data_IF_360541534036
#
_entry.id   IF_360541534036
#
_cell.length_a   1.000
_cell.length_b   1.000
_cell.length_c   1.000
_cell.angle_alpha   90.00
_cell.angle_beta   90.00
_cell.angle_gamma   90.00
#
_symmetry.space_group_name_H-M   'P 1'
#
loop_
_entity.id
_entity.type
_entity.pdbx_description
1 polymer ?
#
# COMPACT_ATOMS: atom_id res chain seq x y z
N UNK A 1 -37.73 2.98 31.64
CA UNK A 1 -38.27 2.03 31.25
C UNK A 1 -36.71 1.09 30.88
N UNK A 2 -36.15 0.52 32.28
CA UNK A 2 -34.60 0.14 31.79
C UNK A 2 -35.36 -1.42 31.87
N UNK A 3 -34.77 -1.53 30.25
CA UNK A 3 -35.81 -3.40 30.21
C UNK A 3 -34.25 -3.85 30.32
N UNK A 4 -34.39 -5.15 31.76
CA UNK A 4 -32.86 -5.85 32.09
C UNK A 4 -32.84 -6.85 30.84
N UNK A 5 -32.24 -6.86 29.73
CA UNK A 5 -31.85 -7.89 28.49
C UNK A 5 -31.09 -9.03 29.91
N UNK A 6 -31.90 -9.99 29.33
CA UNK A 6 -31.19 -11.45 30.23
C UNK A 6 -29.62 -11.49 29.33
N UNK A 7 -28.92 -12.09 30.22
CA UNK A 7 -27.49 -11.93 29.71
C UNK A 7 -27.76 -12.96 28.49
N UNK A 8 -27.54 -13.25 27.32
CA UNK A 8 -27.51 -14.16 26.25
C UNK A 8 -25.87 -14.69 26.53
N UNK A 9 -26.40 -16.24 26.91
CA UNK A 9 -25.37 -17.04 27.18
C UNK A 9 -24.87 -17.76 25.71
N UNK A 10 -23.80 -16.61 25.42
CA UNK A 10 -23.02 -17.56 24.62
C UNK A 10 -22.47 -18.82 24.79
N UNK A 11 -22.08 -19.83 23.81
CA UNK A 11 -21.74 -21.00 24.07
C UNK A 11 -20.04 -21.27 24.21
N UNK A 12 -19.25 -20.01 23.54
CA UNK A 12 -17.73 -19.97 22.95
C UNK A 12 -17.73 -18.66 23.09
N UNK A 13 -17.04 -17.79 23.94
CA UNK A 13 -16.36 -16.55 24.22
C UNK A 13 -15.28 -16.12 23.59
N UNK A 14 -15.11 -14.88 23.46
CA UNK A 14 -14.28 -13.94 22.57
C UNK A 14 -12.96 -14.70 23.35
N UNK A 15 -11.62 -15.13 22.31
CA UNK A 15 -10.29 -15.70 22.56
C UNK A 15 -9.69 -14.07 23.34
N UNK A 16 -8.98 -14.13 24.18
CA UNK A 16 -7.96 -13.26 24.59
C UNK A 16 -7.01 -12.52 23.62
N UNK A 17 -6.77 -11.34 23.76
CA UNK A 17 -6.00 -10.67 22.52
C UNK A 17 -4.84 -11.08 22.11
N UNK A 18 -4.18 -11.64 22.91
CA UNK A 18 -2.92 -12.63 22.75
C UNK A 18 -3.36 -14.13 21.66
N UNK A 19 -4.18 -14.62 22.08
CA UNK A 19 -4.68 -15.65 21.59
C UNK A 19 -5.25 -15.76 20.03
N UNK A 20 -6.22 -14.40 20.20
CA UNK A 20 -6.64 -14.14 18.72
C UNK A 20 -5.29 -13.65 18.01
N UNK A 21 -4.48 -12.74 18.16
CA UNK A 21 -3.08 -12.78 17.78
C UNK A 21 -2.52 -13.96 17.30
N UNK A 22 -2.26 -15.09 17.96
CA UNK A 22 -1.90 -16.61 17.95
C UNK A 22 -2.99 -17.28 16.35
N UNK A 23 -4.02 -16.84 16.67
CA UNK A 23 -4.97 -17.43 15.75
C UNK A 23 -4.41 -16.83 14.04
N UNK A 24 -4.59 -15.57 14.35
CA UNK A 24 -3.96 -14.67 13.14
C UNK A 24 -3.17 -15.65 12.37
N UNK A 25 -2.07 -16.06 12.72
CA UNK A 25 -0.98 -16.75 12.04
C UNK A 25 -0.96 -17.92 11.83
N UNK A 26 -2.05 -18.74 12.42
CA UNK A 26 -2.38 -20.16 12.50
C UNK A 26 -3.02 -20.19 11.11
N UNK A 27 -2.47 -21.73 10.87
CA UNK A 27 -2.98 -23.09 9.83
C UNK A 27 -4.53 -23.11 9.85
N UNK A 28 -5.16 -22.95 8.62
CA UNK A 28 -6.47 -23.36 8.81
C UNK A 28 -7.20 -24.27 9.54
N UNK A 29 -6.03 -25.45 9.84
CA UNK A 29 -6.84 -26.42 10.49
C UNK A 29 -6.27 -26.37 12.22
N UNK A 30 -5.40 -25.15 12.86
CA UNK A 30 -5.81 -24.47 14.10
C UNK A 30 -6.49 -23.82 13.95
N UNK A 31 -7.53 -23.11 13.14
CA UNK A 31 -8.36 -21.61 13.14
C UNK A 31 -9.30 -23.15 13.13
N UNK A 32 -9.70 -24.00 12.44
CA UNK A 32 -11.42 -24.87 12.70
C UNK A 32 -11.20 -25.20 13.82
N UNK A 33 -9.71 -26.05 14.49
CA UNK A 33 -10.31 -26.52 15.37
C UNK A 33 -10.87 -25.03 16.97
N UNK A 34 -9.92 -24.51 16.72
CA UNK A 34 -10.25 -23.13 17.23
C UNK A 34 -11.83 -22.72 17.58
N UNK A 35 -12.15 -22.91 16.71
CA UNK A 35 -13.88 -22.37 16.33
C UNK A 35 -14.44 -23.63 16.78
N UNK A 36 -13.96 -24.97 16.63
CA UNK A 36 -15.22 -26.49 17.44
C UNK A 36 -15.92 -26.65 16.38
N UNK A 37 -15.33 -26.59 14.81
CA UNK A 37 -15.83 -26.92 13.76
C UNK A 37 -14.76 -27.62 12.97
N UNK A 38 -16.12 -28.88 12.09
CA UNK A 38 -14.67 -29.67 11.24
C UNK A 38 -14.31 -29.29 10.20
N UNK A 39 -13.82 -29.87 9.23
CA UNK A 39 -13.09 -29.24 8.43
C UNK A 39 -14.00 -29.03 7.13
N UNK A 40 -14.73 -29.34 6.40
CA UNK A 40 -15.83 -29.28 5.66
C UNK A 40 -17.05 -28.18 5.83
N UNK A 41 -17.08 -28.19 7.31
CA UNK A 41 -17.63 -26.74 7.80
C UNK A 41 -17.20 -25.72 8.12
N UNK A 42 -15.83 -25.67 8.39
CA UNK A 42 -14.62 -24.45 8.13
C UNK A 42 -14.63 -24.27 6.56
N UNK A 43 -14.53 -25.06 5.70
CA UNK A 43 -14.16 -24.42 4.38
C UNK A 43 -15.65 -24.08 3.75
N UNK A 44 -16.74 -24.54 4.03
CA UNK A 44 -17.98 -24.16 3.92
C UNK A 44 -18.07 -22.57 4.52
N UNK A 45 -17.44 -22.29 5.46
CA UNK A 45 -18.14 -20.95 6.41
C UNK A 45 -17.12 -20.27 6.17
N UNK A 46 -15.59 -20.54 5.20
CA UNK A 46 -14.86 -19.61 4.95
C UNK A 46 -15.24 -19.33 3.55
N UNK A 47 -15.91 -20.37 2.56
CA UNK A 47 -16.20 -20.06 1.52
C UNK A 47 -16.99 -18.29 1.36
N UNK A 48 -18.28 -18.91 2.15
CA UNK A 48 -19.10 -17.84 2.15
C UNK A 48 -18.83 -16.51 2.96
N UNK A 49 -18.10 -16.41 3.83
CA UNK A 49 -17.66 -15.08 4.17
C UNK A 49 -16.55 -14.73 3.51
N UNK A 50 -15.89 -14.98 2.65
CA UNK A 50 -15.00 -14.84 1.71
C UNK A 50 -15.64 -13.77 0.58
N UNK A 51 -16.86 -14.62 0.04
CA UNK A 51 -17.81 -13.87 -1.18
C UNK A 51 -18.57 -13.10 -0.86
N UNK A 52 -18.81 -12.81 0.20
CA UNK A 52 -19.82 -11.37 0.92
C UNK A 52 -18.36 -10.47 1.34
N UNK A 53 -17.39 -10.78 1.44
CA UNK A 53 -16.22 -9.89 1.95
C UNK A 53 -16.11 -9.37 0.80
N UNK A 54 -15.58 -9.85 -0.45
CA UNK A 54 -15.42 -9.53 -1.53
C UNK A 54 -16.60 -8.42 -2.29
N UNK A 55 -17.45 -8.79 -2.29
CA UNK A 55 -18.68 -7.81 -2.58
C UNK A 55 -19.26 -6.25 -1.64
N UNK A 56 -18.66 -6.30 -0.51
CA UNK A 56 -19.23 -5.45 0.59
C UNK A 56 -17.62 -4.40 1.64
N UNK A 57 -16.41 -5.29 1.49
CA UNK A 57 -16.07 -4.73 1.89
C UNK A 57 -14.51 -4.15 1.07
N UNK A 58 -13.69 -3.12 1.27
CA UNK A 58 -13.24 -2.48 0.84
C UNK A 58 -11.83 -3.39 0.96
N UNK A 59 -10.89 -4.06 0.16
CA UNK A 59 -9.76 -4.92 0.29
C UNK A 59 -8.69 -4.31 -0.03
N UNK A 60 -8.55 -2.48 -0.52
CA UNK A 60 -7.05 -2.28 -0.22
C UNK A 60 -6.93 -1.30 0.84
N UNK A 61 -7.63 -1.62 2.33
CA UNK A 61 -7.75 -1.46 3.08
C UNK A 61 -7.61 -2.12 4.24
N UNK A 62 -6.99 -2.07 5.47
CA UNK A 62 -6.54 -2.91 6.32
C UNK A 62 -7.90 -2.87 6.94
N UNK A 63 -8.40 -4.01 7.99
CA UNK A 63 -9.64 -3.82 8.75
C UNK A 63 -10.05 -2.78 9.50
N UNK A 64 -9.02 -2.28 10.52
CA UNK A 64 -9.32 -1.04 11.03
C UNK A 64 -9.76 -0.11 10.69
N UNK A 65 -9.26 -0.14 8.99
CA UNK A 65 -9.27 1.07 8.05
C UNK A 65 -10.81 0.75 7.31
N UNK A 66 -12.06 0.14 7.41
CA UNK A 66 -12.76 -0.27 7.06
C UNK A 66 -14.02 0.40 7.49
N UNK A 67 -14.86 1.16 7.02
CA UNK A 67 -16.12 1.84 6.88
C UNK A 67 -16.89 1.26 8.63
N UNK A 68 -16.99 1.67 9.26
CA UNK A 68 -17.80 1.17 10.45
C UNK A 68 -18.86 0.83 9.93
N UNK A 69 -19.86 1.27 9.01
CA UNK A 69 -21.51 0.99 8.81
C UNK A 69 -21.06 -0.30 7.48
N UNK A 70 -20.12 -0.05 7.15
CA UNK A 70 -19.98 -1.70 6.08
C UNK A 70 -19.48 -3.02 6.88
N UNK A 71 -19.22 -2.52 8.25
CA UNK A 71 -18.46 -3.76 8.81
C UNK A 71 -19.78 -4.17 9.56
N UNK A 72 -20.61 -3.16 10.24
CA UNK A 72 -22.29 -3.79 10.91
C UNK A 72 -22.90 -4.16 10.28
N UNK A 73 -23.01 -4.26 8.47
CA UNK A 73 -23.88 -4.46 7.94
C UNK A 73 -23.52 -6.06 7.63
N UNK A 74 -22.02 -6.70 7.41
CA UNK A 74 -21.49 -7.39 7.41
C UNK A 74 -21.84 -7.98 8.14
N UNK A 75 -21.22 -7.87 9.45
CA UNK A 75 -21.80 -9.02 10.50
C UNK A 75 -23.01 -9.16 10.99
N UNK A 76 -24.26 -8.23 9.95
CA UNK A 76 -25.36 -8.45 10.65
C UNK A 76 -26.13 -9.44 9.62
N UNK A 77 -25.10 -9.44 8.13
CA UNK A 77 -25.84 -10.88 7.38
C UNK A 77 -24.87 -11.66 8.06
N UNK A 78 -24.27 -11.93 8.60
CA UNK A 78 -23.21 -13.32 9.23
C UNK A 78 -24.41 -13.66 10.19
N UNK A 79 -24.81 -13.48 10.80
CA UNK A 79 -26.19 -13.42 11.69
C UNK A 79 -27.14 -14.46 11.42
N UNK A 80 -27.59 -13.43 9.72
CA UNK A 80 -28.94 -13.83 8.74
C UNK A 80 -28.51 -15.45 8.02
N UNK A 81 -27.11 -15.51 7.63
CA UNK A 81 -27.12 -16.15 6.67
C UNK A 81 -26.71 -17.36 7.01
N UNK A 82 -26.37 -17.43 8.73
CA UNK A 82 -25.13 -19.12 9.46
C UNK A 82 -25.56 -18.40 10.75
N UNK A 83 -27.11 -18.40 10.79
CA UNK A 83 -27.36 -17.95 12.21
C UNK A 83 -27.10 -19.70 13.35
N UNK A 84 -26.91 -20.70 12.98
CA UNK A 84 -26.67 -21.88 13.97
C UNK A 84 -25.22 -21.72 13.98
N UNK A 85 -24.48 -20.85 13.15
CA UNK A 85 -22.92 -20.74 13.62
C UNK A 85 -22.70 -19.77 14.64
N UNK A 86 -22.98 -18.19 14.26
CA UNK A 86 -23.01 -17.48 14.76
C UNK A 86 -22.79 -16.96 16.11
N UNK A 87 -24.36 -17.82 16.61
CA UNK A 87 -24.95 -17.58 17.80
C UNK A 87 -24.24 -18.12 18.58
N UNK A 88 -22.98 -19.27 18.18
CA UNK A 88 -22.43 -19.99 19.19
C UNK A 88 -21.23 -19.36 20.06
N UNK A 89 -20.62 -18.34 18.90
CA UNK A 89 -19.49 -17.44 19.74
C UNK A 89 -20.41 -15.66 20.01
N UNK A 90 -19.21 -15.43 20.95
CA UNK A 90 -19.70 -13.57 21.27
C UNK A 90 -19.04 -12.94 19.95
N UNK A 91 -19.95 -11.71 19.89
CA UNK A 91 -19.72 -10.42 18.56
C UNK A 91 -18.89 -11.06 17.48
N UNK A 92 -19.74 -12.56 16.98
CA UNK A 92 -19.31 -13.05 15.91
C UNK A 92 -17.38 -12.74 15.73
N UNK A 93 -16.96 -13.04 16.55
CA UNK A 93 -15.40 -13.03 16.59
C UNK A 93 -14.91 -14.04 15.63
N UNK A 94 -15.43 -14.93 15.45
CA UNK A 94 -14.71 -15.91 13.98
C UNK A 94 -14.70 -15.57 12.49
N UNK A 95 -15.99 -14.12 12.58
CA UNK A 95 -16.36 -14.13 11.32
C UNK A 95 -14.85 -12.49 11.64
N UNK A 96 -14.82 -11.86 12.27
CA UNK A 96 -13.65 -10.75 12.07
C UNK A 96 -12.30 -11.49 12.23
N UNK A 97 -11.75 -12.61 12.67
CA UNK A 97 -10.76 -13.16 12.69
C UNK A 97 -10.50 -13.74 11.12
N UNK A 98 -11.75 -13.87 10.75
CA UNK A 98 -11.48 -14.84 9.04
C UNK A 98 -11.22 -13.72 8.15
N UNK A 99 -12.03 -12.48 8.46
CA UNK A 99 -11.70 -11.27 7.58
C UNK A 99 -10.32 -10.64 7.80
N UNK A 100 -9.70 -10.41 9.13
CA UNK A 100 -8.24 -9.56 9.29
C UNK A 100 -7.70 -10.84 8.53
N UNK A 101 -7.68 -11.95 8.88
CA UNK A 101 -6.19 -12.64 8.27
C UNK A 101 -6.46 -12.56 6.98
N UNK A 102 -8.05 -12.28 6.00
CA UNK A 102 -8.21 -12.03 4.50
C UNK A 102 -7.46 -11.28 3.83
N UNK A 103 -7.77 -9.77 4.55
CA UNK A 103 -7.18 -9.07 4.44
C UNK A 103 -5.86 -8.23 4.16
N UNK A 104 -5.75 -8.91 5.67
CA UNK A 104 -3.91 -8.98 5.90
C UNK A 104 -3.16 -9.78 4.72
N UNK A 105 -3.34 -10.94 4.10
CA UNK A 105 -3.06 -11.94 3.23
C UNK A 105 -2.76 -11.13 1.85
N UNK A 106 -4.05 -10.23 1.85
CA UNK A 106 -4.54 -9.78 0.37
C UNK A 106 -3.36 -8.36 -0.21
N UNK A 107 -4.06 -7.89 1.17
CA UNK A 107 -2.38 -6.63 1.20
C UNK A 107 -0.91 -7.07 0.69
N UNK A 108 -0.48 -7.94 1.93
CA UNK A 108 0.74 -8.27 1.65
C UNK A 108 1.24 -8.70 0.21
N UNK A 109 0.49 -9.85 -0.30
CA UNK A 109 0.45 -10.35 -1.97
C UNK A 109 0.38 -9.28 -2.51
N UNK A 110 -0.60 -8.41 -2.62
CA UNK A 110 -0.60 -6.90 -3.74
C UNK A 110 0.72 -6.13 -3.42
N UNK A 111 1.10 -5.87 -2.28
CA UNK A 111 2.91 -5.58 -2.04
C UNK A 111 3.91 -6.34 -2.74
N UNK A 112 3.49 -7.60 -2.60
CA UNK A 112 4.78 -8.56 -2.89
C UNK A 112 4.93 -8.80 -4.65
N UNK A 113 3.64 -8.67 -5.23
CA UNK A 113 3.30 -8.41 -7.05
C UNK A 113 4.56 -7.14 -7.42
N UNK A 114 3.72 -6.14 -6.34
CA UNK A 114 4.62 -4.92 -6.80
C UNK A 114 5.94 -4.59 -6.61
N UNK A 115 6.07 -5.50 -5.86
CA UNK A 115 7.72 -5.54 -5.22
C UNK A 115 8.56 -6.31 -6.66
N UNK A 116 7.73 -7.40 -6.50
CA UNK A 116 8.48 -7.76 -7.82
C UNK A 116 8.23 -7.16 -9.53
N UNK A 117 7.17 -6.42 -9.44
CA UNK A 117 7.04 -5.61 -11.02
C UNK A 117 7.89 -4.91 -10.98
N UNK A 118 8.50 -3.55 -9.53
CA UNK A 118 9.41 -2.86 -9.46
C UNK A 118 10.53 -3.51 -9.72
N UNK A 119 10.85 -4.82 -9.13
CA UNK A 119 12.52 -5.07 -8.97
C UNK A 119 12.84 -5.61 -10.91
N UNK A 120 11.50 -6.36 -11.81
CA UNK A 120 11.75 -6.42 -13.16
C UNK A 120 11.83 -5.29 -13.77
N UNK A 121 11.09 -4.16 -13.63
CA UNK A 121 11.30 -2.51 -14.23
C UNK A 121 12.82 -2.14 -14.01
N UNK A 122 13.17 -2.21 -12.65
CA UNK A 122 14.96 -2.34 -12.63
C UNK A 122 15.75 -2.71 -13.16
N UNK A 123 15.34 -3.44 -13.62
CA UNK A 123 16.33 -4.87 -14.03
C UNK A 123 16.36 -4.07 -15.73
N UNK A 124 15.55 -4.05 -16.29
CA UNK A 124 15.12 -3.53 -17.41
C UNK A 124 15.70 -2.13 -17.62
N UNK A 125 15.52 -1.60 -16.99
CA UNK A 125 16.34 0.11 -17.34
C UNK A 125 17.49 -0.06 -17.40
N UNK A 126 18.51 -0.84 -16.19
CA UNK A 126 19.84 -1.24 -15.81
C UNK A 126 20.55 -1.69 -17.20
N UNK A 127 19.23 -2.82 -17.91
CA UNK A 127 19.58 -3.32 -19.58
C UNK A 127 19.79 -1.81 -20.74
N UNK A 128 19.28 -0.64 -20.31
CA UNK A 128 19.50 -0.11 -21.11
C UNK A 128 19.96 1.15 -21.45
N UNK A 129 20.60 1.12 -20.19
CA UNK A 129 21.69 2.00 -19.42
C UNK A 129 23.50 1.15 -19.66
N UNK A 130 23.22 -0.04 -19.57
CA UNK A 130 24.65 -1.03 -20.18
C UNK A 130 24.70 -1.27 -21.37
N UNK A 131 23.69 -0.53 -22.63
CA UNK A 131 23.84 -0.74 -23.98
C UNK A 131 24.29 0.74 -24.70
N UNK A 132 24.06 1.87 -23.82
CA UNK A 132 25.08 3.07 -24.79
C UNK A 132 26.24 2.85 -24.63
N UNK A 133 26.84 2.35 -25.83
CA UNK A 133 28.71 1.52 -25.50
C UNK A 133 29.51 2.94 -25.03
N UNK A 134 30.12 2.00 -23.97
CA UNK A 134 31.62 1.93 -24.30
C UNK A 134 32.25 2.73 -25.52
N UNK A 135 31.78 3.37 -26.18
CA UNK A 135 32.76 3.95 -26.98
C UNK A 135 33.76 4.16 -26.34
N UNK A 136 34.65 2.93 -26.90
CA UNK A 136 36.29 2.33 -26.67
C UNK A 136 37.13 4.19 -26.65
N UNK A 137 37.25 4.40 -25.09
CA UNK A 137 38.08 5.35 -24.64
C UNK A 137 39.83 4.46 -25.04
N UNK A 138 40.72 5.37 -26.15
CA UNK A 138 41.46 4.94 -26.70
C UNK A 138 42.62 4.93 -25.44
N UNK A 139 43.29 4.19 -25.00
CA UNK A 139 44.08 4.37 -24.15
C UNK A 139 45.33 5.07 -23.74
N UNK A 140 45.32 6.52 -24.71
CA UNK A 140 46.30 6.89 -24.58
C UNK A 140 46.59 8.38 -24.06
N UNK A 141 45.64 9.08 -23.69
CA UNK A 141 45.32 10.53 -22.97
C UNK A 141 45.75 10.23 -21.09
N UNK A 142 46.50 10.83 -20.75
CA UNK A 142 46.87 10.85 -19.39
C UNK A 142 45.93 11.37 -18.82
N UNK A 143 45.35 11.38 -17.51
CA UNK A 143 44.62 12.33 -16.94
C UNK A 143 44.98 13.20 -16.46
N UNK A 144 44.18 14.24 -16.71
CA UNK A 144 44.79 15.93 -16.44
C UNK A 144 45.24 15.75 -14.80
N UNK A 145 46.00 16.87 -14.45
CA UNK A 145 46.55 17.03 -13.32
C UNK A 145 45.56 17.14 -12.00
N UNK A 146 45.53 16.52 -11.21
CA UNK A 146 43.75 16.53 -10.13
C UNK A 146 44.62 17.98 -9.42
N UNK A 147 43.49 19.08 -9.56
CA UNK A 147 43.87 19.87 -8.71
C UNK A 147 43.36 20.20 -7.26
N UNK A 148 43.82 20.24 -6.10
CA UNK A 148 43.94 19.36 -5.23
C UNK A 148 42.98 20.90 -4.46
N UNK A 149 42.44 22.05 -4.97
CA UNK A 149 42.06 23.15 -4.31
C UNK A 149 40.24 23.28 -3.74
N UNK A 150 39.86 22.58 -3.84
CA UNK A 150 38.39 22.20 -3.47
C UNK A 150 38.04 21.38 -2.12
N UNK A 151 39.23 21.52 -0.81
CA UNK A 151 38.52 21.09 0.28
C UNK A 151 38.55 22.00 1.35
N UNK A 152 37.96 22.95 0.97
CA UNK A 152 37.11 24.25 2.47
C UNK A 152 36.23 24.62 1.85
N UNK A 153 35.43 24.79 2.83
CA UNK A 153 34.56 25.81 3.07
C UNK A 153 33.00 24.82 2.14
N UNK A 154 32.14 24.50 3.67
CA UNK A 154 30.80 24.83 3.00
C UNK A 154 30.03 23.40 3.51
N UNK A 155 29.33 23.94 4.82
CA UNK A 155 28.48 23.15 5.46
C UNK A 155 27.23 23.14 3.94
N UNK A 156 27.32 22.31 3.15
CA UNK A 156 26.11 21.72 2.27
C UNK A 156 25.27 20.65 2.65
N UNK A 157 24.07 21.58 2.98
CA UNK A 157 22.93 20.59 3.68
C UNK A 157 22.74 19.53 2.72
N UNK A 158 22.88 18.21 3.23
CA UNK A 158 22.94 16.67 2.84
C UNK A 158 21.50 17.21 1.99
N UNK A 159 21.70 17.17 0.86
CA UNK A 159 20.09 15.88 -0.10
C UNK A 159 19.57 17.36 -1.38
N UNK A 160 19.89 17.78 -1.90
CA UNK A 160 19.28 18.48 -3.30
C UNK A 160 19.89 19.12 -4.17
N UNK A 161 20.49 17.99 -4.85
CA UNK A 161 21.37 17.75 -6.22
C UNK A 161 20.22 17.47 -7.25
N UNK A 162 20.11 18.15 -7.53
CA UNK A 162 18.84 18.35 -8.64
C UNK A 162 19.20 17.08 -9.65
N UNK A 163 18.55 15.93 -9.99
CA UNK A 163 19.04 14.93 -10.97
C UNK A 163 19.45 15.59 -12.88
N UNK A 164 20.46 14.66 -12.87
CA UNK A 164 21.15 15.24 -14.69
C UNK A 164 19.94 15.58 -15.59
N UNK A 165 19.10 14.54 -15.11
CA UNK A 165 18.02 14.31 -15.79
C UNK A 165 16.61 14.98 -15.35
N UNK A 166 16.73 15.43 -14.57
CA UNK A 166 15.36 16.90 -14.27
C UNK A 166 14.78 17.51 -15.43
N UNK A 167 13.33 17.55 -15.30
CA UNK A 167 12.73 18.20 -16.31
C UNK A 167 12.23 19.05 -14.95
N UNK A 168 12.66 20.11 -14.70
CA UNK A 168 11.82 20.48 -13.93
C UNK A 168 10.30 21.54 -14.29
N UNK A 169 10.54 21.84 -15.33
CA UNK A 169 9.27 22.74 -15.87
C UNK A 169 8.31 21.97 -15.95
N UNK A 170 8.43 20.41 -16.61
CA UNK A 170 7.47 19.35 -16.34
C UNK A 170 6.87 19.34 -15.46
N UNK A 171 8.05 18.87 -13.82
CA UNK A 171 6.88 18.38 -13.12
C UNK A 171 6.34 19.79 -12.67
N UNK A 172 6.84 20.73 -12.60
CA UNK A 172 6.16 21.58 -12.38
C UNK A 172 4.96 22.03 -13.11
N UNK A 173 4.50 22.06 -14.06
CA UNK A 173 3.68 22.30 -15.02
C UNK A 173 2.94 21.24 -14.74
N UNK A 174 2.57 19.78 -13.91
CA UNK A 174 2.28 18.67 -13.76
C UNK A 174 1.82 18.84 -12.05
N UNK A 175 2.73 19.29 -11.14
CA UNK A 175 1.76 19.81 -10.23
C UNK A 175 1.11 21.03 -9.91
N UNK A 176 1.25 21.74 -10.99
CA UNK A 176 0.03 23.27 -10.88
C UNK A 176 -0.68 22.76 -11.81
N UNK A 177 -1.01 21.40 -12.54
CA UNK A 177 -2.45 21.31 -12.86
C UNK A 177 -3.03 20.23 -12.11
N UNK A 178 -2.93 20.00 -10.74
CA UNK A 178 -3.97 19.25 -10.21
C UNK A 178 -4.67 20.62 -9.13
N UNK A 179 -5.79 19.64 -9.03
CA UNK A 179 -7.06 20.49 -8.37
C UNK A 179 -6.47 21.77 -7.61
N UNK A 180 -5.09 21.22 -6.97
CA UNK A 180 -4.47 21.89 -5.93
C UNK A 180 -3.11 22.73 -6.43
N UNK A 181 -2.52 24.08 -6.67
CA UNK A 181 -1.43 24.37 -6.42
C UNK A 181 -0.25 23.66 -6.03
N UNK A 182 0.05 22.33 -6.56
CA UNK A 182 1.23 21.68 -5.92
C UNK A 182 2.87 22.34 -6.05
N UNK A 183 2.91 23.57 -6.86
CA UNK A 183 3.99 23.82 -8.12
C UNK A 183 4.86 24.45 -6.62
N UNK A 184 4.43 24.59 -5.68
CA UNK A 184 5.85 24.63 -4.60
C UNK A 184 6.40 23.47 -4.04
N UNK A 185 6.12 22.07 -4.29
CA UNK A 185 6.77 21.12 -4.49
C UNK A 185 7.45 20.65 -5.25
N UNK A 186 8.33 21.18 -6.20
CA UNK A 186 8.45 21.06 -7.44
C UNK A 186 10.16 20.82 -7.19
N UNK A 187 10.85 21.31 -6.47
CA UNK A 187 12.02 21.64 -5.41
C UNK A 187 12.37 19.99 -4.84
N UNK A 188 11.30 19.86 -4.21
CA UNK A 188 11.37 18.45 -3.73
C UNK A 188 11.25 16.74 -4.54
N UNK A 189 10.42 17.36 -5.55
CA UNK A 189 10.11 16.32 -6.72
C UNK A 189 11.55 15.94 -7.45
N UNK A 190 11.71 17.22 -7.89
CA UNK A 190 13.51 17.37 -8.45
C UNK A 190 14.75 16.29 -8.18
N UNK A 191 14.59 16.66 -6.52
CA UNK A 191 15.76 15.95 -5.81
C UNK A 191 15.77 14.08 -6.19
N UNK A 192 16.90 13.92 -6.26
CA UNK A 192 17.66 12.37 -6.66
C UNK A 192 16.84 11.54 -5.37
N UNK A 193 16.24 12.26 -4.12
CA UNK A 193 15.54 11.06 -3.16
C UNK A 193 14.36 10.89 -3.35
N UNK A 194 13.55 11.51 -3.48
CA UNK A 194 12.11 11.19 -4.48
C UNK A 194 12.16 10.16 -5.63
N UNK A 195 12.81 10.73 -6.51
CA UNK A 195 13.63 10.00 -8.23
C UNK A 195 12.06 10.16 -8.96
N UNK A 196 11.70 11.38 -8.45
CA UNK A 196 10.22 12.08 -9.15
C UNK A 196 10.38 12.89 -10.27
N UNK A 197 11.79 12.94 -11.21
CA UNK A 197 12.12 14.23 -11.55
C UNK A 197 11.87 14.46 -12.99
N UNK A 198 10.73 13.49 -13.56
CA UNK A 198 10.93 13.64 -14.83
C UNK A 198 9.13 13.12 -14.91
N UNK A 199 8.68 12.86 -16.63
CA UNK A 199 7.07 12.48 -16.47
C UNK A 199 7.38 11.02 -16.65
N UNK A 200 8.47 10.90 -17.34
CA UNK A 200 8.81 9.36 -17.33
C UNK A 200 8.60 8.49 -16.32
N UNK A 201 8.57 9.04 -15.30
CA UNK A 201 8.79 9.01 -13.34
C UNK A 201 7.64 8.73 -12.99
N UNK A 202 6.88 9.76 -13.39
CA UNK A 202 5.32 10.41 -12.90
C UNK A 202 4.56 9.41 -13.26
N UNK A 203 4.89 9.11 -14.77
CA UNK A 203 3.81 8.18 -15.48
C UNK A 203 3.99 6.74 -15.01
N UNK A 204 5.01 6.25 -14.40
CA UNK A 204 5.48 5.44 -14.19
C UNK A 204 4.67 5.28 -13.09
N UNK A 205 4.76 6.02 -11.93
CA UNK A 205 4.07 6.38 -10.59
C UNK A 205 2.70 5.86 -10.68
N UNK A 206 1.75 6.93 -11.65
CA UNK A 206 0.32 6.66 -11.84
C UNK A 206 -0.06 5.31 -12.39
N UNK A 207 0.67 4.18 -12.83
CA UNK A 207 0.52 3.54 -13.20
C UNK A 207 0.00 1.95 -12.31
N UNK A 208 0.60 2.73 -10.66
CA UNK A 208 0.66 2.04 -9.80
C UNK A 208 -0.67 2.23 -8.44
N UNK A 209 -0.86 1.08 -8.11
CA UNK A 209 -2.20 0.73 -7.38
C UNK A 209 -2.05 1.92 -6.51
N UNK A 210 -3.36 2.58 -6.01
CA UNK A 210 -3.28 3.70 -5.52
C UNK A 210 -3.25 3.62 -4.03
N UNK A 211 -3.28 2.63 -3.45
CA UNK A 211 -2.68 2.24 -2.14
C UNK A 211 -0.93 2.32 -1.78
N UNK A 212 -0.29 1.80 -3.02
CA UNK A 212 1.21 1.72 -3.75
C UNK A 212 2.04 2.98 -3.87
N UNK A 213 1.24 3.82 -4.43
CA UNK A 213 1.60 5.42 -4.80
C UNK A 213 1.16 6.23 -3.57
N UNK A 214 0.34 6.15 -2.63
CA UNK A 214 0.56 6.31 -1.36
C UNK A 214 1.30 6.47 -0.18
N UNK A 215 1.47 5.37 -0.30
CA UNK A 215 2.92 4.34 0.21
C UNK A 215 4.25 4.73 0.15
N UNK A 216 4.56 5.11 -1.57
CA UNK A 216 5.51 5.96 -2.08
C UNK A 216 5.36 7.55 -1.76
N UNK A 217 4.67 8.18 -1.75
CA UNK A 217 4.58 9.47 -1.14
C UNK A 217 4.86 10.17 -0.09
N UNK A 218 3.79 9.15 1.06
CA UNK A 218 4.50 8.75 2.52
C UNK A 218 5.86 8.59 2.70
N UNK A 219 6.48 7.89 2.24
CA UNK A 219 8.05 7.36 2.48
C UNK A 219 8.54 8.06 2.17
N UNK A 220 8.64 8.93 0.85
CA UNK A 220 9.81 9.44 0.32
C UNK A 220 9.58 11.24 0.14
N UNK A 221 8.32 11.40 0.70
CA UNK A 221 8.03 12.93 1.08
C UNK A 221 7.66 12.92 2.52
N UNK A 222 7.85 12.00 3.29
CA UNK A 222 7.42 12.02 4.42
C UNK A 222 6.54 13.00 5.33
N UNK A 223 6.50 14.07 6.36
CA UNK A 223 5.94 14.72 6.76
C UNK A 223 5.53 16.21 5.73
N UNK A 224 6.59 16.13 4.58
CA UNK A 224 6.09 17.38 3.65
C UNK A 224 5.12 17.37 2.84
N UNK A 225 4.22 16.34 2.99
CA UNK A 225 2.80 16.11 1.89
C UNK A 225 1.72 16.00 3.43
N UNK A 226 0.48 16.63 3.09
CA UNK A 226 -0.21 16.13 3.98
C UNK A 226 -1.18 15.21 3.77
N UNK A 227 -2.35 14.20 4.05
CA UNK A 227 -3.13 13.33 3.65
C UNK A 227 -3.86 14.34 2.25
N UNK A 228 -4.22 15.68 2.46
CA UNK A 228 -5.21 15.74 1.14
C UNK A 228 -4.27 16.03 -0.26
N UNK A 229 -2.73 16.70 0.32
CA UNK A 229 -1.77 16.62 -0.85
C UNK A 229 -1.44 15.29 -1.73
N UNK A 230 -2.00 14.55 -0.61
CA UNK A 230 -1.18 12.82 -1.05
C UNK A 230 -2.55 12.36 -2.17
N UNK A 231 -3.72 12.62 -1.80
CA UNK A 231 -5.29 12.13 -2.33
C UNK A 231 -5.17 13.37 -3.32
N UNK A 232 -4.63 14.54 -3.90
CA UNK A 232 -5.24 15.16 -4.78
C UNK A 232 -3.96 14.99 -6.14
N UNK A 233 -2.78 14.43 -5.52
CA UNK A 233 -2.05 13.85 -6.31
C UNK A 233 -2.27 12.42 -6.81
N UNK A 234 -3.01 11.70 -5.98
CA UNK A 234 -3.67 10.51 -6.51
C UNK A 234 -4.72 10.46 -7.26
N UNK A 235 -5.45 11.60 -7.24
CA UNK A 235 -5.94 11.30 -8.25
C UNK A 235 -5.93 12.11 -9.87
N UNK A 236 -4.87 12.83 -9.61
CA UNK A 236 -4.01 13.25 -10.50
C UNK A 236 -3.55 12.17 -11.37
N UNK A 237 -2.79 11.30 -10.70
CA UNK A 237 -2.11 10.30 -11.03
C UNK A 237 -3.51 9.49 -11.87
N UNK A 238 -4.54 8.97 -11.35
CA UNK A 238 -5.73 8.42 -12.10
C UNK A 238 -5.84 8.54 -13.37
N UNK A 239 -6.10 10.24 -13.70
CA UNK A 239 -6.35 10.96 -14.33
C UNK A 239 -5.64 11.08 -16.19
N UNK A 240 -4.27 11.12 -15.24
CA UNK A 240 -3.00 10.73 -16.21
C UNK A 240 -2.69 9.18 -16.86
N UNK A 241 -3.33 7.93 -16.07
CA UNK A 241 -3.17 7.18 -16.31
C UNK A 241 -4.15 6.61 -17.40
N UNK A 242 -5.73 7.38 -17.35
CA UNK A 242 -6.69 7.30 -18.09
C UNK A 242 -6.51 8.28 -19.51
N UNK A 243 -5.69 9.15 -19.62
CA UNK A 243 -5.63 9.43 -20.72
C UNK A 243 -4.45 8.91 -21.94
N UNK A 244 -3.86 8.43 -21.45
CA UNK A 244 -2.66 7.14 -22.59
C UNK A 244 -3.44 6.06 -23.34
N UNK A 245 -4.77 6.52 -22.99
CA UNK A 245 -5.32 4.87 -23.28
C UNK A 245 -6.37 5.31 -24.94
#
# INVERSE_FOLDING_TARGET
MTTTTAPQTFSIPRPSETDFRRLHNARHGEIARALDMDTDDFMEFKRQVREKMYASLDHSKKFDEQDPSAWRRFVQWAYEAMPSLISKYEDAWPVELYVKISLSKRIAHERHQFRKAVAKYKRTMASRFSSVGEAEMSPADPPPPYDEEDRATGSETPGARMHPDATPENIENFLRSCDFDLGHLTSIFVTRRTGLFNLERLELLASWPAALRRDHLERHFGTMLDDVEIEVLNKRFVEMSHAQI
#
